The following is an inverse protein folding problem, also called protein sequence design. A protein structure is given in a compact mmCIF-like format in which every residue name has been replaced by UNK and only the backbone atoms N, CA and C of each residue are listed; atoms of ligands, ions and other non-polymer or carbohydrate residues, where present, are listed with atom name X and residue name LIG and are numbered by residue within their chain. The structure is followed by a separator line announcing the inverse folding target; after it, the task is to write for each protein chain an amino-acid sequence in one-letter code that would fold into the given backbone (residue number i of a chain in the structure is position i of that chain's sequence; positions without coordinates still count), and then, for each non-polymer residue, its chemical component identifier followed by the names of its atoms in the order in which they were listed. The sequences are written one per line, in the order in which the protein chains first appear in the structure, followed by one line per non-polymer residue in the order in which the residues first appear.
data_IF_841466376739
#
_entry.id   IF_841466376739
#
_cell.length_a   1.000
_cell.length_b   1.000
_cell.length_c   1.000
_cell.angle_alpha   90.00
_cell.angle_beta   90.00
_cell.angle_gamma   90.00
#
_symmetry.space_group_name_H-M   'P 1'
#
loop_
_entity.id
_entity.type
_entity.pdbx_description
1 polymer ?
#
# COMPACT_ATOMS: atom_id res chain seq x y z
N UNK A 1 0.09 -9.14 -11.80
CA UNK A 1 -1.11 -9.55 -11.85
C UNK A 1 -1.20 -10.08 -10.08
N UNK A 2 -0.36 -10.89 -9.43
CA UNK A 2 -0.74 -11.56 -8.18
C UNK A 2 -1.25 -10.05 -7.18
N UNK A 3 -0.16 -9.48 -7.14
CA UNK A 3 -0.15 -8.02 -6.15
C UNK A 3 -1.64 -7.32 -6.58
N UNK A 4 -2.09 -6.99 -7.97
CA UNK A 4 -3.40 -6.21 -7.99
C UNK A 4 -4.51 -7.42 -7.63
N UNK A 5 -4.68 -8.83 -7.87
CA UNK A 5 -5.53 -9.57 -7.93
C UNK A 5 -4.81 -9.30 -5.61
N UNK A 6 -4.62 -9.81 -5.10
CA UNK A 6 -4.53 -9.26 -3.92
C UNK A 6 -4.96 -8.41 -3.14
N UNK A 7 -4.82 -6.91 -3.89
CA UNK A 7 -5.36 -5.86 -3.24
C UNK A 7 -6.84 -5.47 -3.96
N UNK A 8 -7.35 -6.01 -4.77
CA UNK A 8 -8.64 -6.03 -5.13
C UNK A 8 -9.36 -6.79 -4.08
N UNK A 9 -8.58 -8.11 -3.40
CA UNK A 9 -9.56 -8.82 -2.74
C UNK A 9 -9.50 -8.35 -1.08
N UNK A 10 -9.27 -7.23 -0.93
CA UNK A 10 -9.40 -6.09 -0.15
C UNK A 10 -10.34 -5.32 -0.24
N UNK A 11 -10.77 -4.91 -1.38
CA UNK A 11 -11.90 -3.52 -1.97
C UNK A 11 -13.30 -3.58 -1.34
N UNK A 12 -13.87 -4.91 -1.11
CA UNK A 12 -15.38 -4.73 -0.41
C UNK A 12 -14.68 -5.13 1.35
N UNK A 13 -14.53 -4.03 1.80
CA UNK A 13 -14.19 -3.71 3.44
C UNK A 13 -15.38 -2.59 3.77
N UNK A 14 -16.62 -3.09 3.85
CA UNK A 14 -17.49 -2.41 4.82
C UNK A 14 -17.46 -1.39 6.26
N UNK A 15 -17.44 -0.36 5.94
CA UNK A 15 -16.90 0.71 7.14
C UNK A 15 -15.53 1.02 7.76
N UNK A 16 -14.79 -0.21 6.92
CA UNK A 16 -13.09 -0.01 7.60
C UNK A 16 -11.84 -0.10 6.49
N UNK A 17 -10.98 0.77 7.07
CA UNK A 17 -10.10 0.83 6.53
C UNK A 17 -9.20 -0.29 6.21
N UNK A 18 -8.46 -0.70 5.51
CA UNK A 18 -7.44 -2.03 4.78
C UNK A 18 -6.19 -1.11 4.52
N UNK A 19 -5.48 -1.73 5.52
CA UNK A 19 -3.64 -1.05 4.68
C UNK A 19 -2.73 -2.65 5.11
N UNK A 20 -1.52 -2.17 4.73
CA UNK A 20 -0.36 -2.62 4.63
C UNK A 20 0.99 -2.91 3.59
N UNK A 21 1.55 -3.37 4.07
CA UNK A 21 3.00 -3.00 3.15
C UNK A 21 2.73 -3.63 1.76
N UNK A 22 3.92 -2.79 0.95
CA UNK A 22 3.95 -2.99 -0.35
C UNK A 22 5.62 -3.52 -0.14
N UNK A 23 6.15 -4.93 -0.91
CA UNK A 23 7.20 -5.52 -1.38
C UNK A 23 7.45 -5.40 -2.42
N UNK A 24 8.78 -5.16 -2.94
CA UNK A 24 9.35 -5.39 -4.49
C UNK A 24 10.70 -4.53 -4.07
N UNK A 25 10.90 -3.85 -5.59
CA UNK A 25 12.59 -3.43 -5.21
C UNK A 25 12.56 -2.05 -6.23
N UNK A 26 13.77 -0.69 -6.10
CA UNK A 26 13.88 0.18 -6.05
C UNK A 26 14.78 0.26 -7.50
N UNK A 27 14.59 0.81 -8.77
CA UNK A 27 15.79 0.89 -9.61
C UNK A 27 15.31 2.15 -10.30
N UNK A 28 16.52 3.08 -10.50
CA UNK A 28 16.38 4.24 -10.82
C UNK A 28 15.15 5.31 -11.07
N UNK A 29 14.83 5.40 -9.76
CA UNK A 29 13.32 5.90 -9.36
C UNK A 29 12.29 5.61 -9.67
N UNK A 30 12.14 4.29 -10.36
CA UNK A 30 11.11 3.33 -10.18
C UNK A 30 10.71 2.35 -9.02
N UNK A 31 9.69 2.62 -8.90
CA UNK A 31 9.14 1.47 -7.61
C UNK A 31 8.55 0.51 -8.22
N UNK A 32 9.33 -1.11 -7.77
CA UNK A 32 8.39 -2.16 -8.81
C UNK A 32 8.01 -2.79 -7.90
N UNK A 33 6.62 -2.72 -7.58
CA UNK A 33 5.70 -3.69 -6.78
C UNK A 33 5.36 -5.18 -7.13
N UNK A 34 6.19 -6.24 -6.26
CA UNK A 34 6.16 -7.49 -6.86
C UNK A 34 5.51 -8.38 -5.32
N UNK A 35 5.00 -7.73 -4.45
CA UNK A 35 3.98 -8.32 -3.31
C UNK A 35 3.53 -7.03 -2.63
N UNK A 36 2.36 -7.48 -2.50
CA UNK A 36 1.54 -6.65 -1.37
C UNK A 36 1.16 -7.83 -0.15
N UNK A 37 0.67 -7.25 1.19
CA UNK A 37 0.42 -7.90 2.33
C UNK A 37 -0.53 -7.12 3.49
N UNK A 38 -1.34 -7.65 3.96
CA UNK A 38 -1.75 -6.90 5.33
C UNK A 38 -0.98 -6.29 6.22
N UNK A 39 -1.29 -5.57 6.78
CA UNK A 39 0.20 -5.11 7.73
C UNK A 39 -0.11 -5.68 9.40
N UNK A 40 -0.97 -6.64 9.49
CA UNK A 40 -1.54 -7.60 10.22
C UNK A 40 -2.13 -9.08 10.09
N UNK A 41 -2.04 -9.87 10.84
CA UNK A 41 -1.92 -11.00 10.93
C UNK A 41 -3.76 -11.42 10.29
N UNK A 42 -3.79 -12.62 9.75
CA UNK A 42 -5.17 -13.06 9.42
C UNK A 42 -5.66 -13.17 10.60
N UNK A 43 -7.12 -13.16 10.95
CA UNK A 43 -8.27 -13.13 11.67
C UNK A 43 -7.54 -11.71 13.30
N UNK A 44 -6.82 -11.35 13.14
CA UNK A 44 -6.47 -10.04 13.91
C UNK A 44 -7.05 -8.80 13.12
N UNK A 45 -8.05 -8.95 13.55
CA UNK A 45 -8.50 -7.31 13.37
C UNK A 45 -8.74 -6.56 14.39
N UNK A 46 -7.87 -5.45 14.25
CA UNK A 46 -7.91 -4.51 15.13
C UNK A 46 -9.38 -3.80 15.42
N UNK A 47 -9.58 -3.63 16.71
CA UNK A 47 -11.34 -3.03 16.73
C UNK A 47 -10.94 -1.84 16.71
N UNK A 48 -10.09 -1.30 16.21
CA UNK A 48 -9.99 0.50 16.32
C UNK A 48 -10.09 1.33 14.62
N UNK A 49 -10.41 2.32 14.78
CA UNK A 49 -11.02 2.78 13.54
C UNK A 49 -9.56 3.29 12.90
N UNK A 50 -8.42 2.73 13.49
CA UNK A 50 -7.34 3.35 12.77
C UNK A 50 -6.99 3.18 11.22
N UNK A 51 -6.62 4.27 10.38
CA UNK A 51 -6.65 4.00 8.99
C UNK A 51 -5.55 3.17 8.46
N UNK A 52 -4.09 3.28 9.46
CA UNK A 52 -3.30 2.33 9.25
C UNK A 52 -3.09 1.35 10.33
N UNK A 53 -3.15 -0.11 9.79
CA UNK A 53 -2.92 -1.13 11.06
C UNK A 53 -1.23 -2.09 10.51
N UNK A 54 -0.93 -1.74 11.45
CA UNK A 54 0.58 -1.97 11.33
C UNK A 54 1.18 -3.40 12.71
N UNK A 55 1.10 -4.48 12.73
CA UNK A 55 1.76 -4.87 13.79
C UNK A 55 3.41 -4.98 13.10
N UNK A 56 4.15 -4.34 13.93
CA UNK A 56 5.66 -4.40 13.31
C UNK A 56 6.18 -6.04 13.49
N UNK A 57 5.74 -6.38 14.28
CA UNK A 57 6.51 -8.16 14.13
C UNK A 57 5.64 -8.55 13.43
N UNK A 58 4.81 -8.71 12.76
CA UNK A 58 4.39 -9.66 11.76
C UNK A 58 4.82 -9.00 10.31
N UNK A 59 5.31 -7.49 10.48
CA UNK A 59 6.00 -7.43 9.43
C UNK A 59 7.13 -7.20 9.38
N UNK A 60 8.07 -7.70 10.36
CA UNK A 60 9.08 -7.81 10.34
C UNK A 60 9.74 -9.38 9.81
N UNK A 61 8.63 -10.33 10.56
CA UNK A 61 8.94 -11.80 9.89
C UNK A 61 8.31 -12.12 8.68
N UNK A 62 7.58 -11.16 7.95
CA UNK A 62 7.12 -11.20 6.45
C UNK A 62 8.42 -10.60 6.00
N UNK A 63 8.98 -9.29 5.85
CA UNK A 63 10.18 -9.04 5.61
C UNK A 63 11.27 -10.21 5.75
N UNK A 64 11.64 -11.12 6.87
CA UNK A 64 12.59 -11.74 7.19
C UNK A 64 12.00 -13.08 5.74
N UNK A 65 11.23 -13.34 5.33
CA UNK A 65 10.96 -14.57 4.70
C UNK A 65 10.97 -14.18 3.12
N UNK A 66 10.06 -13.03 2.86
CA UNK A 66 10.19 -12.32 1.71
C UNK A 66 11.93 -12.32 1.18
N UNK A 67 13.20 -11.64 1.69
CA UNK A 67 14.20 -11.31 1.95
C UNK A 67 15.40 -12.39 1.72
N UNK A 68 14.76 -13.65 2.42
CA UNK A 68 15.56 -15.14 2.36
C UNK A 68 15.62 -15.61 0.79
N UNK A 69 13.69 -15.40 0.00
CA UNK A 69 13.47 -15.70 -0.73
C UNK A 69 13.87 -14.89 -2.04
N UNK A 70 14.51 -14.07 -1.62
CA UNK A 70 14.77 -12.40 -2.99
C UNK A 70 15.67 -11.80 -2.56
N UNK A 71 16.95 -11.65 -2.92
CA UNK A 71 17.66 -10.68 -1.87
C UNK A 71 17.35 -9.31 -2.39
N UNK A 72 16.65 -9.00 -3.54
CA UNK A 72 16.66 -7.44 -3.77
C UNK A 72 15.04 -7.09 -3.54
N UNK A 73 14.86 -7.72 -2.91
CA UNK A 73 13.01 -7.50 -2.41
C UNK A 73 13.12 -7.14 -1.17
N UNK A 74 12.39 -5.65 -0.81
CA UNK A 74 12.58 -4.55 0.05
C UNK A 74 11.09 -4.20 -0.20
N UNK A 75 10.80 -3.48 1.50
CA UNK A 75 9.52 -2.48 1.37
C UNK A 75 10.03 -1.70 0.78
N UNK A 76 9.17 -0.98 -0.11
CA UNK A 76 8.79 -0.28 -1.11
C UNK A 76 7.65 0.78 -1.02
N UNK A 77 6.89 0.61 -0.36
CA UNK A 77 5.28 1.29 0.22
C UNK A 77 4.45 0.52 0.77
N UNK A 78 3.41 1.82 1.29
CA UNK A 78 2.23 1.18 2.05
C UNK A 78 1.40 1.24 0.69
N UNK A 79 0.12 0.52 1.64
CA UNK A 79 -1.25 0.54 0.21
C UNK A 79 -2.12 1.04 1.78
N UNK A 80 -3.30 1.73 1.14
CA UNK A 80 -4.33 2.04 2.10
C UNK A 80 -5.80 1.79 0.77
N UNK A 81 -6.78 1.57 1.61
CA UNK A 81 -8.50 1.39 0.71
C UNK A 81 -9.31 1.99 2.01
N UNK A 82 -9.67 3.11 1.47
CA UNK A 82 -10.70 3.19 2.58
C UNK A 82 -12.12 3.45 2.61
N UNK A 83 -13.05 3.51 3.84
CA UNK A 83 -14.20 2.81 4.39
C UNK A 83 -14.69 2.69 2.84
N UNK A 84 -15.92 1.27 2.62
CA UNK A 84 -16.42 0.43 1.77
C UNK A 84 -15.92 0.70 0.56
N UNK A 85 -14.50 0.77 0.24
CA UNK A 85 -13.42 0.68 -1.01
C UNK A 85 -13.83 1.84 -1.93
N UNK A 86 -13.88 3.08 -1.67
CA UNK A 86 -14.47 4.18 -2.04
C UNK A 86 -12.70 4.67 -1.79
N UNK A 87 -12.60 5.62 -3.40
CA UNK A 87 -11.20 5.88 -3.87
C UNK A 87 -10.81 7.22 -2.53
N UNK A 88 -11.67 8.02 -2.33
CA UNK A 88 -11.64 9.21 -1.55
C UNK A 88 -11.23 10.56 -2.37
N UNK A 89 -11.46 11.64 -2.09
CA UNK A 89 -10.99 12.63 -2.23
C UNK A 89 -9.62 13.53 -2.20
N UNK A 90 -9.21 13.91 -3.01
CA UNK A 90 -7.95 14.73 -3.08
C UNK A 90 -7.34 15.16 -1.72
N UNK A 91 -8.63 15.61 -0.78
CA UNK A 91 -7.98 15.91 0.66
C UNK A 91 -8.17 14.82 1.82
N UNK A 92 -8.50 13.55 1.33
CA UNK A 92 -8.69 12.68 2.19
C UNK A 92 -7.13 11.78 1.63
N UNK A 93 -6.93 12.54 0.54
CA UNK A 93 -5.53 11.56 0.30
C UNK A 93 -4.04 12.47 0.87
N UNK A 94 -4.31 13.67 0.87
CA UNK A 94 -3.33 14.28 1.61
C UNK A 94 -3.44 14.22 3.34
N UNK A 95 -4.60 13.84 3.48
CA UNK A 95 -4.38 13.57 5.27
C UNK A 95 -4.18 12.36 5.70
N UNK A 96 -4.08 11.49 4.65
CA UNK A 96 -3.69 10.43 4.85
C UNK A 96 -2.03 10.05 4.36
N UNK A 97 -1.47 10.46 3.35
CA UNK A 97 -0.27 10.87 3.23
C UNK A 97 0.50 11.25 4.48
N UNK A 98 -0.17 12.74 4.99
CA UNK A 98 0.40 13.12 6.51
C UNK A 98 0.50 11.72 7.34
N UNK A 99 -0.40 11.24 7.61
CA UNK A 99 -0.52 9.86 8.44
C UNK A 99 0.26 8.76 8.37
N UNK A 100 0.29 8.40 7.37
CA UNK A 100 1.63 7.81 6.60
C UNK A 100 2.66 8.13 7.32
N UNK A 101 3.48 9.39 7.17
CA UNK A 101 4.41 9.90 7.17
C UNK A 101 4.67 10.11 8.42
N UNK A 102 3.64 10.82 9.49
CA UNK A 102 3.99 10.84 11.00
C UNK A 102 4.03 9.23 11.38
N UNK A 103 4.09 7.99 11.07
CA UNK A 103 3.72 6.84 11.22
C UNK A 103 4.92 6.18 10.82
N UNK A 104 6.01 7.20 9.99
CA UNK A 104 7.27 6.61 9.08
C UNK A 104 6.74 5.42 8.10
N UNK A 105 5.96 5.39 7.65
CA UNK A 105 5.11 4.24 6.44
C UNK A 105 5.53 5.16 5.25
N UNK A 106 5.47 6.16 5.09
CA UNK A 106 5.53 7.09 3.58
C UNK A 106 6.88 7.89 3.98
N UNK A 107 8.13 7.87 3.24
CA UNK A 107 8.92 8.93 3.17
C UNK A 107 9.41 9.26 1.77
N UNK A 108 11.14 9.78 1.66
CA UNK A 108 11.04 9.86 0.59
C UNK A 108 11.64 8.62 -0.59
N UNK A 109 11.56 7.32 0.38
CA UNK A 109 11.82 6.05 -0.08
C UNK A 109 10.69 5.38 -0.15
N UNK A 110 9.96 5.28 0.55
CA UNK A 110 8.40 4.54 0.77
C UNK A 110 7.33 5.53 0.29
N UNK A 111 6.54 4.65 -0.66
CA UNK A 111 5.47 5.64 -1.19
C UNK A 111 3.91 5.46 -0.79
N UNK A 112 2.61 5.68 -0.85
CA UNK A 112 1.96 5.85 -0.27
C UNK A 112 0.95 5.42 -1.85
N UNK A 113 0.30 4.17 -1.43
CA UNK A 113 -0.73 3.57 -2.81
C UNK A 113 -2.15 3.79 -2.11
N UNK A 114 -2.97 4.11 -3.03
CA UNK A 114 -4.12 3.74 -2.53
C UNK A 114 -5.19 3.54 -3.63
N UNK A 115 -5.56 2.66 -3.38
CA UNK A 115 -7.23 2.25 -4.43
C UNK A 115 -8.38 2.03 -4.11
N UNK A 116 -9.18 2.35 -4.79
CA UNK A 116 -10.56 2.72 -4.79
C UNK A 116 -11.34 2.28 -5.65
N UNK A 117 -13.33 2.35 -5.61
CA UNK A 117 -13.67 2.41 -6.62
C UNK A 117 -14.02 3.63 -6.60
N UNK A 118 -14.16 4.65 -8.18
CA UNK A 118 -14.79 5.85 -9.01
C UNK A 118 -15.52 5.32 -9.80
N UNK A 119 -16.90 5.70 -9.98
CA UNK A 119 -17.81 5.17 -10.48
C UNK A 119 -18.22 3.43 -10.95
N UNK A 120 -17.54 3.06 -11.82
CA UNK A 120 -17.43 1.64 -12.65
C UNK A 120 -16.22 1.04 -12.63
N UNK A 121 -15.26 2.00 -12.20
CA UNK A 121 -13.67 1.63 -12.06
C UNK A 121 -12.90 1.58 -10.89
N UNK A 122 -11.67 0.77 -11.00
CA UNK A 122 -11.31 0.47 -9.69
C UNK A 122 -9.30 1.68 -10.54
N UNK A 123 -9.69 2.15 -9.32
CA UNK A 123 -8.57 3.52 -9.54
C UNK A 123 -7.44 3.33 -8.48
N UNK A 124 -6.19 3.78 -8.88
CA UNK A 124 -5.17 3.59 -8.20
C UNK A 124 -4.65 4.59 -8.26
N UNK A 125 -4.22 5.58 -7.55
CA UNK A 125 -3.35 6.47 -7.04
C UNK A 125 -1.85 6.68 -5.99
N UNK A 126 -0.84 7.24 -6.43
CA UNK A 126 0.57 6.87 -6.11
C UNK A 126 0.74 8.12 -4.77
N UNK A 127 1.14 8.51 -4.38
CA UNK A 127 1.87 9.66 -3.66
C UNK A 127 3.42 9.31 -2.94
N UNK A 128 4.07 10.25 -3.14
CA UNK A 128 5.45 10.31 -2.34
C UNK A 128 5.76 11.54 -1.93
N UNK A 129 6.60 11.52 -0.69
CA UNK A 129 6.73 12.70 0.12
C UNK A 129 8.35 13.11 -0.14
N UNK A 130 8.72 14.32 -0.41
CA UNK A 130 9.99 14.69 -0.42
C UNK A 130 9.54 15.99 0.76
N UNK A 131 10.27 15.71 1.80
CA UNK A 131 10.55 16.76 3.12
C UNK A 131 8.76 16.55 3.24
N UNK A 132 8.41 17.96 3.12
CA UNK A 132 6.77 17.72 3.53
C UNK A 132 5.88 18.11 2.00
N UNK A 133 6.56 18.68 0.62
CA UNK A 133 6.10 18.33 -0.04
C UNK A 133 5.63 16.87 -0.85
N UNK A 134 4.24 16.97 -1.03
CA UNK A 134 3.48 15.34 -1.59
C UNK A 134 2.98 15.65 -3.05
N UNK A 135 3.61 14.44 -3.62
CA UNK A 135 3.76 14.24 -5.13
C UNK A 135 2.83 13.34 -5.29
N UNK A 136 2.02 13.54 -6.60
CA UNK A 136 0.83 12.26 -7.25
C UNK A 136 1.98 11.54 -8.40
N UNK A 137 2.05 10.28 -7.97
CA UNK A 137 3.30 9.83 -9.34
C UNK A 137 2.21 8.74 -10.22
N UNK A 138 2.91 8.49 -11.53
CA UNK A 138 2.09 7.16 -12.28
C UNK A 138 2.38 6.16 -11.39
N UNK A 139 1.09 5.12 -11.71
CA UNK A 139 0.88 3.63 -11.53
C UNK A 139 0.93 3.48 -12.78
N UNK A 140 1.61 2.21 -13.16
CA UNK A 140 1.08 1.14 -14.45
C UNK A 140 1.37 0.12 -13.91
N UNK A 141 0.00 -0.87 -14.20
CA UNK A 141 0.02 -2.01 -13.95
C UNK A 141 0.42 -3.05 -15.14
N UNK A 142 1.60 -3.32 -14.31
CA UNK A 142 2.64 -4.37 -16.25
C UNK A 142 1.23 -5.75 -16.33
N UNK A 143 1.44 -6.12 -17.56
CA UNK A 143 0.54 -7.10 -17.81
C UNK A 143 0.99 -8.08 -17.21
N UNK A 144 0.77 -9.39 -17.23
CA UNK A 144 1.45 -10.74 -16.97
C UNK A 144 2.16 -11.16 -17.86
N UNK A 145 3.41 -11.00 -17.24
CA UNK A 145 4.72 -11.52 -18.04
C UNK A 145 4.24 -13.38 -18.18
N UNK A 146 4.01 -13.93 -19.48
CA UNK A 146 3.10 -14.91 -19.92
C UNK A 146 5.25 -16.18 -19.68
N UNK A 147 4.90 -16.93 -18.62
CA UNK A 147 5.34 -17.82 -18.29
C UNK A 147 5.82 -18.70 -19.61
#
# INVERSE_FOLDING_TARGET
MEVQRRLLAHLYAPGQFRSGPLFGSRNSGVRLVTRAARGVPPGLLPDDSRTFHLDARYVLGLSDILTDSDSEIDWVGHWLIAPDGLLGSLQDHLEWVYQAQALALADEDAFLLTLGREEESVEYRAFTLQGRQVTSVPVVCLPAQAK
#
